data_IF_701009412442
#
_entry.id   IF_701009412442
#
_cell.length_a   1.000
_cell.length_b   1.000
_cell.length_c   1.000
_cell.angle_alpha   90.00
_cell.angle_beta   90.00
_cell.angle_gamma   90.00
#
_symmetry.space_group_name_H-M   'P 1'
#
loop_
_entity.id
_entity.type
_entity.pdbx_description
1 polymer ?
#
# COMPACT_ATOMS: atom_id res chain seq x y z
N UNK A 1 -15.61 14.69 4.10
CA UNK A 1 -15.55 13.34 3.60
C UNK A 1 -13.68 13.51 4.53
N UNK A 2 -13.72 12.32 4.75
CA UNK A 2 -12.18 11.58 5.01
C UNK A 2 -11.35 11.33 3.97
N UNK A 3 -10.16 11.64 4.25
CA UNK A 3 -9.17 10.94 3.20
C UNK A 3 -8.85 9.54 3.30
N UNK A 4 -7.77 8.70 2.95
CA UNK A 4 -8.07 7.02 3.02
C UNK A 4 -6.26 7.08 3.42
N UNK A 5 -6.34 6.27 4.13
CA UNK A 5 -4.89 5.76 4.37
C UNK A 5 -4.76 4.22 3.84
N UNK A 6 -2.99 4.07 3.85
CA UNK A 6 -2.71 2.87 3.15
C UNK A 6 -1.65 2.31 4.54
N UNK A 7 -1.91 1.01 4.98
CA UNK A 7 -0.71 0.44 5.06
C UNK A 7 -0.03 -0.70 4.60
N UNK A 8 0.71 -0.66 4.80
CA UNK A 8 1.52 -1.85 3.19
C UNK A 8 2.03 -2.84 4.59
N UNK A 9 2.35 -4.03 4.07
CA UNK A 9 2.91 -5.41 4.88
C UNK A 9 3.87 -5.66 3.64
N UNK A 10 5.41 -5.02 3.32
CA UNK A 10 5.92 -5.62 2.25
C UNK A 10 7.11 -6.64 2.10
N UNK A 11 6.78 -7.74 1.21
CA UNK A 11 7.77 -8.57 1.75
C UNK A 11 8.36 -9.07 0.34
N UNK A 12 9.34 -9.89 0.68
CA UNK A 12 10.49 -10.31 -0.45
C UNK A 12 10.21 -11.77 -0.16
N UNK A 13 10.11 -12.93 1.23
CA UNK A 13 9.42 -13.97 1.25
C UNK A 13 7.94 -13.97 1.45
N UNK A 14 7.78 -13.06 2.01
CA UNK A 14 6.29 -13.44 2.56
C UNK A 14 5.23 -12.41 1.27
N UNK A 15 4.27 -12.30 1.87
CA UNK A 15 3.12 -12.05 0.55
C UNK A 15 3.37 -10.42 0.51
N UNK A 16 2.92 -9.96 0.03
CA UNK A 16 2.97 -8.44 -0.33
C UNK A 16 1.28 -7.87 0.21
N UNK A 17 1.30 -7.06 1.11
CA UNK A 17 0.02 -6.79 1.54
C UNK A 17 -0.62 -5.25 1.24
N UNK A 18 -1.41 -4.52 0.75
CA UNK A 18 -1.76 -3.10 1.01
C UNK A 18 -3.44 -3.42 1.12
N UNK A 19 -3.50 -2.71 2.64
CA UNK A 19 -5.06 -2.01 3.16
C UNK A 19 -5.57 -0.63 2.84
N UNK A 20 -6.53 -0.97 2.75
CA UNK A 20 -7.20 0.38 2.28
C UNK A 20 -8.05 0.96 3.14
N UNK A 21 -7.64 2.11 4.29
CA UNK A 21 -8.50 2.47 5.71
C UNK A 21 -8.93 3.63 5.45
N UNK A 22 -10.40 3.89 5.58
CA UNK A 22 -11.12 5.26 5.59
C UNK A 22 -11.66 5.16 6.98
N UNK A 23 -12.09 6.37 7.39
CA UNK A 23 -12.72 6.65 8.37
C UNK A 23 -14.06 6.73 8.71
N UNK A 24 -14.73 5.81 9.71
CA UNK A 24 -15.94 5.60 9.40
C UNK A 24 -17.04 7.24 9.86
N UNK A 25 -17.79 7.48 9.32
CA UNK A 25 -18.18 8.40 9.23
C UNK A 25 -19.55 9.18 10.40
N UNK A 26 -19.00 9.86 11.16
CA UNK A 26 -19.62 10.17 12.43
C UNK A 26 -19.40 9.24 13.82
N UNK A 27 -18.05 8.40 14.01
CA UNK A 27 -17.93 7.56 14.43
C UNK A 27 -15.94 8.03 14.53
N UNK A 28 -15.51 7.23 15.60
CA UNK A 28 -13.80 6.85 15.33
C UNK A 28 -13.56 5.62 14.92
N UNK A 29 -14.11 5.11 13.98
CA UNK A 29 -13.91 3.99 13.74
C UNK A 29 -13.01 3.52 12.10
N UNK A 30 -11.82 2.70 12.54
CA UNK A 30 -11.42 2.86 11.08
C UNK A 30 -12.29 1.75 10.36
N UNK A 31 -12.31 1.80 9.00
CA UNK A 31 -12.93 0.81 8.31
C UNK A 31 -11.83 0.01 7.09
N UNK A 32 -11.90 -0.90 7.00
CA UNK A 32 -10.63 -1.53 5.91
C UNK A 32 -11.73 -1.76 4.60
N UNK A 33 -11.51 -0.99 3.58
CA UNK A 33 -12.23 -1.19 2.66
C UNK A 33 -12.04 -2.08 1.18
N UNK A 34 -10.84 -2.43 1.59
CA UNK A 34 -10.11 -3.03 0.07
C UNK A 34 -8.87 -3.45 0.62
N UNK A 35 -8.37 -4.50 0.23
CA UNK A 35 -6.94 -5.31 0.43
C UNK A 35 -6.48 -5.76 -0.73
N UNK A 36 -5.58 -5.96 -1.34
CA UNK A 36 -4.41 -6.15 -2.07
C UNK A 36 -3.03 -7.01 -1.56
N UNK A 37 -3.25 -8.07 -2.26
CA UNK A 37 -2.52 -9.36 -1.94
C UNK A 37 -1.52 -10.14 -2.46
N UNK A 38 -1.06 -10.52 -2.72
CA UNK A 38 0.43 -10.89 -3.83
C UNK A 38 1.81 -11.75 -3.25
N UNK A 39 1.43 -13.12 -3.40
CA UNK A 39 2.76 -14.16 -2.63
C UNK A 39 3.11 -14.15 -4.12
N UNK A 40 4.86 -14.03 -3.97
CA UNK A 40 5.58 -14.56 -4.86
C UNK A 40 5.90 -15.52 -5.53
N UNK A 41 5.55 -16.46 -4.01
CA UNK A 41 5.83 -17.71 -3.74
C UNK A 41 4.69 -18.71 -4.50
N UNK A 42 3.33 -18.11 -4.39
CA UNK A 42 2.36 -18.59 -4.65
C UNK A 42 2.20 -18.63 -6.26
N UNK A 43 2.68 -17.24 -7.01
CA UNK A 43 2.80 -16.91 -8.39
C UNK A 43 3.92 -17.38 -8.89
N UNK A 44 4.82 -18.06 -8.31
CA UNK A 44 6.52 -18.50 -8.40
C UNK A 44 6.97 -17.25 -9.30
N UNK A 45 6.62 -16.00 -9.03
CA UNK A 45 7.67 -15.06 -9.26
C UNK A 45 7.72 -13.93 -8.42
N UNK A 46 8.68 -13.08 -8.15
CA UNK A 46 8.61 -12.07 -7.23
C UNK A 46 8.43 -10.76 -7.99
N UNK A 47 8.08 -10.07 -8.03
CA UNK A 47 7.93 -8.28 -8.55
C UNK A 47 8.82 -7.52 -7.78
N UNK A 48 9.04 -6.79 -8.40
CA UNK A 48 10.18 -5.58 -8.45
C UNK A 48 9.28 -4.39 -7.85
N UNK A 49 10.15 -3.80 -7.02
CA UNK A 49 9.56 -2.23 -6.39
C UNK A 49 8.83 -1.49 -7.31
N UNK A 50 9.13 -1.70 -8.53
CA UNK A 50 8.32 -0.60 -9.53
C UNK A 50 7.34 -1.22 -9.88
N UNK A 51 6.82 -2.55 -10.16
CA UNK A 51 6.42 -3.54 -10.40
C UNK A 51 4.72 -3.37 -9.13
N UNK A 52 5.33 -3.45 -7.77
CA UNK A 52 4.31 -3.05 -6.64
C UNK A 52 3.80 -1.86 -6.52
N UNK A 53 4.64 -0.95 -6.81
CA UNK A 53 3.85 0.70 -7.23
C UNK A 53 3.18 1.04 -8.42
N UNK A 54 3.27 0.16 -9.50
CA UNK A 54 2.05 0.63 -10.50
C UNK A 54 1.43 -0.70 -9.91
N UNK A 55 1.50 -1.38 -9.42
CA UNK A 55 0.09 -2.17 -9.24
C UNK A 55 -0.95 -1.44 -7.90
N UNK A 56 0.04 -1.11 -7.17
CA UNK A 56 -1.10 0.07 -6.15
C UNK A 56 -1.90 1.22 -6.91
N UNK A 57 -0.68 1.85 -7.69
CA UNK A 57 -1.71 2.92 -8.42
C UNK A 57 -2.95 2.41 -9.44
N UNK A 58 -2.63 0.88 -10.01
CA UNK A 58 -3.52 0.19 -10.55
C UNK A 58 -5.38 0.21 -9.20
N UNK A 59 -4.46 -0.29 -8.47
CA UNK A 59 -5.70 -0.84 -7.11
C UNK A 59 -6.01 0.11 -6.51
N UNK A 60 -5.96 0.75 -6.66
CA UNK A 60 -6.03 2.71 -5.90
C UNK A 60 -7.30 3.17 -6.52
N UNK A 61 -7.26 2.93 -8.08
CA UNK A 61 -8.13 3.55 -9.08
C UNK A 61 -7.77 4.82 -9.47
N UNK A 62 -8.88 5.89 -8.83
CA UNK A 62 -9.00 7.13 -8.32
C UNK A 62 -8.76 7.99 -6.81
N UNK A 63 -8.64 6.94 -6.03
CA UNK A 63 -8.30 7.51 -4.74
C UNK A 63 -7.14 8.23 -4.32
N UNK A 64 -6.76 8.99 -3.40
CA UNK A 64 -5.54 9.58 -3.54
C UNK A 64 -5.29 9.54 -1.65
N UNK A 65 -4.13 8.55 -1.44
CA UNK A 65 -4.24 8.01 -0.02
C UNK A 65 -3.43 9.95 0.14
N UNK A 66 -4.24 9.63 2.11
CA UNK A 66 -3.12 11.25 3.04
C UNK A 66 -1.84 10.34 3.57
N UNK A 67 -1.67 8.70 3.65
CA UNK A 67 -0.54 8.56 3.87
C UNK A 67 -0.54 7.22 3.07
N UNK A 68 0.86 6.73 3.23
CA UNK A 68 1.05 5.24 2.74
C UNK A 68 1.86 4.54 3.91
N UNK A 69 1.96 4.16 4.90
CA UNK A 69 2.60 3.48 6.01
C UNK A 69 3.69 2.33 5.71
N UNK A 70 4.58 2.39 5.27
CA UNK A 70 5.54 1.54 5.01
C UNK A 70 6.85 1.05 6.28
N UNK A 71 6.81 -0.16 6.60
CA UNK A 71 8.10 -0.39 7.44
C UNK A 71 9.13 -0.06 6.84
N UNK A 72 10.24 0.87 7.48
CA UNK A 72 10.91 1.88 7.27
C UNK A 72 12.44 0.14 6.56
N UNK A 73 12.56 -0.96 6.90
CA UNK A 73 13.32 -1.73 6.39
C UNK A 73 12.98 -2.17 4.80
N UNK A 74 11.47 -1.81 4.21
CA UNK A 74 11.67 -1.74 3.14
C UNK A 74 12.05 -0.60 2.12
N UNK A 75 13.08 0.00 2.30
CA UNK A 75 13.82 1.33 1.70
C UNK A 75 13.85 1.85 0.13
N UNK A 76 13.96 0.26 -0.58
CA UNK A 76 13.70 0.56 -1.71
C UNK A 76 12.86 0.51 -2.35
N UNK A 77 11.62 0.41 -1.46
CA UNK A 77 9.87 0.30 -1.95
C UNK A 77 9.54 1.88 -1.27
N UNK A 78 9.61 1.52 -0.19
CA UNK A 78 9.68 3.49 -0.03
C UNK A 78 10.44 4.28 -0.86
N UNK A 79 11.81 4.45 -1.49
CA UNK A 79 12.12 5.59 -2.08
C UNK A 79 11.18 5.06 -3.40
N UNK A 80 10.59 4.30 -3.84
CA UNK A 80 10.03 4.15 -5.24
C UNK A 80 8.64 4.58 -5.03
N UNK A 81 8.14 4.86 -3.98
CA UNK A 81 6.66 5.38 -3.87
C UNK A 81 6.62 6.81 -4.13
N UNK A 82 7.75 7.29 -3.17
CA UNK A 82 8.26 8.76 -2.97
C UNK A 82 8.15 9.62 -4.26
N UNK A 83 8.95 8.65 -5.11
CA UNK A 83 9.38 9.07 -6.29
C UNK A 83 8.14 9.57 -7.56
N UNK A 84 7.77 8.28 -6.97
CA UNK A 84 6.44 8.42 -7.82
C UNK A 84 4.92 9.39 -7.13
N UNK A 85 5.44 10.27 -5.90
CA UNK A 85 4.96 10.88 -5.51
C UNK A 85 3.67 10.65 -4.43
N UNK A 86 4.05 10.16 -3.71
CA UNK A 86 3.53 9.25 -2.65
C UNK A 86 3.33 9.66 -1.27
N UNK A 87 2.83 10.55 -0.44
CA UNK A 87 3.16 10.91 0.85
C UNK A 87 3.62 9.41 1.71
N UNK A 88 4.44 9.16 1.82
CA UNK A 88 4.96 7.66 2.87
C UNK A 88 5.57 8.56 4.01
N UNK A 89 4.94 7.93 4.56
CA UNK A 89 5.32 7.62 5.69
C UNK A 89 5.72 6.32 6.81
N UNK A 90 7.01 6.14 8.00
CA UNK A 90 7.60 5.18 8.45
C UNK A 90 7.48 5.11 9.49
#
# INVERSE_FOLDING_TARGET
MGGCYISCDYGTRNPTVFLLWQRERGTERWICRREYYYSGREQKRQKTDKEFCADLDAWLVDDRPRAVVVDPSAASFIAELRQAGYPVQQ
#
